data_IF_716680068097
#
_entry.id   IF_716680068097
#
_cell.length_a   1.000
_cell.length_b   1.000
_cell.length_c   1.000
_cell.angle_alpha   90.00
_cell.angle_beta   90.00
_cell.angle_gamma   90.00
#
_symmetry.space_group_name_H-M   'P 1'
#
loop_
_entity.id
_entity.type
_entity.pdbx_description
1 polymer ?
#
# COMPACT_ATOMS: atom_id res chain seq x y z
N UNK A 1 13.49 -13.41 28.93
CA UNK A 1 11.39 -13.30 29.01
C UNK A 1 11.19 -14.10 30.02
N UNK A 2 11.48 -13.38 31.52
CA UNK A 2 11.19 -14.21 32.54
C UNK A 2 10.60 -13.41 33.56
N UNK A 3 8.93 -12.54 32.46
CA UNK A 3 8.21 -12.28 32.99
C UNK A 3 7.30 -12.93 33.86
N UNK A 4 6.24 -11.85 34.47
CA UNK A 4 4.59 -12.68 34.69
C UNK A 4 3.79 -11.79 34.75
N UNK A 5 2.31 -13.06 34.01
CA UNK A 5 1.00 -12.33 33.79
C UNK A 5 0.02 -12.89 34.38
N UNK A 6 -0.27 -11.71 34.33
CA UNK A 6 -1.87 -11.90 35.16
C UNK A 6 -3.25 -11.96 34.57
N UNK A 7 -3.75 -12.95 34.46
CA UNK A 7 -4.98 -13.39 33.42
C UNK A 7 -6.11 -13.70 34.51
N UNK A 8 -7.06 -12.93 34.28
CA UNK A 8 -8.43 -13.49 35.41
C UNK A 8 -9.45 -12.89 34.29
N UNK A 9 -10.86 -13.41 34.79
CA UNK A 9 -11.87 -13.10 34.05
C UNK A 9 -13.04 -12.27 34.54
N UNK A 10 -13.84 -11.18 34.34
CA UNK A 10 -14.12 -10.29 34.72
C UNK A 10 -15.34 -9.80 34.08
N UNK A 11 -16.91 -10.62 34.37
CA UNK A 11 -17.94 -10.80 33.88
C UNK A 11 -17.76 -11.20 32.40
N UNK A 12 -17.89 -10.31 31.28
CA UNK A 12 -17.40 -11.59 29.62
C UNK A 12 -16.25 -10.95 29.09
N UNK A 13 -15.22 -10.42 30.16
CA UNK A 13 -14.14 -10.01 29.66
C UNK A 13 -12.87 -10.33 30.12
N UNK A 14 -11.91 -11.45 29.09
CA UNK A 14 -10.73 -11.72 29.55
C UNK A 14 -9.85 -10.61 29.22
N UNK A 15 -9.62 -10.39 31.06
CA UNK A 15 -8.28 -9.16 31.33
C UNK A 15 -6.58 -10.29 31.34
N UNK A 16 -5.89 -9.69 30.36
CA UNK A 16 -4.12 -10.64 30.77
C UNK A 16 -3.17 -8.91 30.51
N UNK A 17 -2.99 -8.86 31.93
CA UNK A 17 -1.86 -7.65 32.50
C UNK A 17 -0.39 -7.86 32.50
N UNK A 18 0.40 -7.58 32.06
CA UNK A 18 1.74 -8.07 31.91
C UNK A 18 2.61 -7.47 33.18
N UNK A 19 3.59 -7.86 33.42
CA UNK A 19 4.35 -6.34 34.33
C UNK A 19 5.64 -6.16 33.52
N UNK A 20 6.51 -4.92 33.73
CA UNK A 20 7.55 -4.33 32.85
C UNK A 20 8.68 -5.47 32.31
N UNK A 21 8.52 -6.26 32.86
CA UNK A 21 9.68 -7.50 31.81
C UNK A 21 8.89 -8.30 31.15
N UNK A 22 9.72 -8.53 29.58
CA UNK A 22 9.37 -9.55 28.82
C UNK A 22 8.49 -10.83 28.80
N UNK A 23 7.39 -10.65 28.54
CA UNK A 23 6.70 -11.63 28.58
C UNK A 23 6.31 -12.32 26.93
N UNK A 24 6.25 -13.43 27.22
CA UNK A 24 5.75 -14.59 25.93
C UNK A 24 4.42 -15.24 26.63
N UNK A 25 3.57 -15.04 25.79
CA UNK A 25 2.06 -15.44 25.97
C UNK A 25 1.10 -16.35 25.27
N UNK A 26 0.63 -17.16 25.06
CA UNK A 26 -0.28 -17.94 23.89
C UNK A 26 -1.63 -18.05 24.33
N UNK A 27 -2.54 -17.50 23.96
CA UNK A 27 -3.72 -17.42 24.22
C UNK A 27 -4.91 -18.68 23.20
N UNK A 28 -5.54 -19.99 23.46
CA UNK A 28 -6.17 -20.28 22.62
C UNK A 28 -7.75 -20.58 23.39
N UNK A 29 -8.39 -21.19 22.17
CA UNK A 29 -10.18 -21.55 22.08
C UNK A 29 -10.24 -22.88 22.65
N UNK A 30 -10.48 -23.16 23.50
CA UNK A 30 -11.05 -24.83 24.19
C UNK A 30 -12.03 -25.18 23.88
N UNK A 31 -12.84 -24.29 23.50
CA UNK A 31 -14.55 -24.32 23.89
C UNK A 31 -15.36 -23.19 23.48
N UNK A 32 -16.72 -23.13 23.14
CA UNK A 32 -17.54 -21.99 22.90
C UNK A 32 -17.42 -20.59 23.86
N UNK A 33 -16.67 -19.64 23.86
CA UNK A 33 -16.56 -18.59 24.58
C UNK A 33 -15.42 -19.41 25.95
N UNK A 34 -14.87 -20.23 26.18
CA UNK A 34 -13.81 -20.95 26.91
C UNK A 34 -12.22 -20.30 26.18
N UNK A 35 -11.31 -19.88 26.50
CA UNK A 35 -10.12 -20.08 25.89
C UNK A 35 -9.26 -20.15 27.18
N UNK A 36 -7.64 -20.81 27.21
CA UNK A 36 -6.78 -20.71 27.67
C UNK A 36 -5.70 -19.73 27.77
N UNK A 37 -4.97 -19.30 28.61
CA UNK A 37 -3.87 -18.31 28.63
C UNK A 37 -2.92 -19.48 29.11
N UNK A 38 -1.69 -19.71 28.79
CA UNK A 38 -0.54 -19.97 29.03
C UNK A 38 0.75 -19.10 28.41
N UNK A 39 1.92 -19.21 29.32
CA UNK A 39 3.40 -18.91 29.15
C UNK A 39 3.33 -19.61 27.80
N UNK A 40 4.31 -18.70 26.82
CA UNK A 40 4.75 -19.84 26.02
C UNK A 40 5.86 -20.55 26.39
N UNK A 41 6.28 -21.97 25.80
CA UNK A 41 6.95 -22.77 26.16
C UNK A 41 8.78 -22.60 26.17
N UNK A 42 9.25 -22.81 26.95
CA UNK A 42 10.93 -21.92 26.67
C UNK A 42 10.78 -20.74 26.84
N UNK A 43 10.27 -20.10 27.47
CA UNK A 43 10.32 -18.34 27.30
C UNK A 43 10.77 -18.26 28.81
N UNK A 44 9.72 -18.97 30.00
CA UNK A 44 10.28 -18.47 31.29
C UNK A 44 9.32 -17.53 32.23
N UNK A 45 8.04 -17.14 31.42
CA UNK A 45 7.20 -16.39 31.57
C UNK A 45 5.59 -16.83 32.35
N UNK A 46 6.02 -16.37 33.53
CA UNK A 46 4.57 -17.39 34.02
C UNK A 46 2.96 -16.74 34.05
N UNK A 47 2.19 -17.26 34.53
CA UNK A 47 0.93 -16.85 35.00
C UNK A 47 0.18 -16.87 36.07
N UNK A 48 -0.22 -15.67 36.60
CA UNK A 48 -0.67 -15.77 37.77
C UNK A 48 0.37 -16.40 38.48
N UNK A 49 1.50 -15.99 38.66
CA UNK A 49 2.48 -16.99 39.59
C UNK A 49 2.94 -18.59 38.58
N UNK A 50 2.16 -18.93 38.04
CA UNK A 50 2.56 -20.41 37.64
C UNK A 50 3.32 -20.93 36.75
N UNK A 51 3.98 -21.85 36.36
CA UNK A 51 5.17 -21.92 35.91
C UNK A 51 3.97 -22.16 34.30
N UNK A 52 5.75 -21.80 33.03
CA UNK A 52 4.82 -22.13 31.65
C UNK A 52 4.13 -23.51 31.37
N UNK A 53 2.85 -22.81 30.79
CA UNK A 53 1.81 -24.37 30.30
C UNK A 53 0.72 -24.57 31.42
N UNK A 54 0.95 -24.14 32.27
CA UNK A 54 -0.49 -23.56 33.16
C UNK A 54 -1.56 -23.07 32.62
N UNK A 55 -2.75 -24.05 32.09
CA UNK A 55 -3.74 -23.24 31.76
C UNK A 55 -4.66 -22.52 32.75
N UNK A 56 -5.05 -21.91 32.94
CA UNK A 56 -6.16 -20.82 32.94
C UNK A 56 -7.55 -20.71 32.34
N UNK A 57 -8.22 -21.41 32.68
CA UNK A 57 -9.88 -21.39 31.69
C UNK A 57 -10.94 -20.24 32.34
N UNK A 58 -10.76 -19.47 31.00
CA UNK A 58 -11.91 -18.57 30.85
C UNK A 58 -13.24 -19.26 30.55
N UNK A 59 -14.35 -18.61 31.26
CA UNK A 59 -15.15 -19.68 30.44
C UNK A 59 -16.66 -17.78 30.60
N UNK A 60 -17.16 -18.05 29.57
CA UNK A 60 -18.28 -17.17 28.59
C UNK A 60 -17.47 -16.14 27.89
N UNK A 61 -16.01 -15.81 28.04
CA UNK A 61 -15.28 -14.70 27.64
C UNK A 61 -15.67 -14.29 26.22
N UNK A 62 -16.54 -13.16 26.15
CA UNK A 62 -17.06 -12.51 24.83
C UNK A 62 -15.95 -11.06 24.26
N UNK A 63 -15.00 -10.83 25.38
CA UNK A 63 -14.25 -9.49 24.79
C UNK A 63 -12.50 -10.26 25.49
N UNK A 64 -11.56 -9.51 24.79
CA UNK A 64 -10.42 -9.72 25.13
C UNK A 64 -10.29 -8.07 25.52
N UNK A 65 -9.30 -7.73 26.95
CA UNK A 65 -8.35 -6.53 27.29
C UNK A 65 -7.19 -7.47 27.36
N UNK A 66 -6.52 -6.79 26.68
CA UNK A 66 -4.71 -7.06 26.92
C UNK A 66 -3.91 -6.21 26.75
N UNK A 67 -3.21 -5.97 28.30
CA UNK A 67 -2.28 -4.83 28.14
C UNK A 67 -0.96 -5.46 29.10
N UNK A 68 0.34 -5.68 28.11
CA UNK A 68 1.86 -6.11 28.61
C UNK A 68 2.28 -5.44 29.00
N UNK A 69 2.18 -3.84 29.32
CA UNK A 69 2.47 -2.82 29.57
C UNK A 69 4.04 -2.30 29.22
N UNK A 70 4.65 -3.34 28.94
CA UNK A 70 6.52 -3.39 28.35
C UNK A 70 7.21 -4.63 28.47
N UNK A 71 8.52 -4.00 28.24
CA UNK A 71 9.48 -5.11 27.80
C UNK A 71 9.16 -5.71 26.64
N UNK A 72 10.01 -6.37 26.10
CA UNK A 72 10.19 -7.21 24.83
C UNK A 72 9.00 -8.38 24.75
N UNK A 73 7.50 -8.33 24.42
CA UNK A 73 6.32 -8.96 24.87
C UNK A 73 6.41 -9.63 23.65
N UNK A 74 5.44 -11.17 23.87
CA UNK A 74 5.10 -11.71 22.60
C UNK A 74 3.57 -12.13 22.66
N UNK A 75 2.96 -12.29 21.59
CA UNK A 75 1.52 -12.57 22.21
C UNK A 75 0.97 -13.46 20.94
N UNK A 76 0.44 -14.50 21.02
CA UNK A 76 0.35 -15.34 20.16
C UNK A 76 -1.35 -15.50 20.41
N UNK A 77 -2.06 -15.34 19.46
CA UNK A 77 -3.75 -15.70 19.74
C UNK A 77 -4.53 -16.45 18.33
N UNK A 78 -4.48 -17.79 18.25
CA UNK A 78 -5.14 -18.54 17.57
C UNK A 78 -5.48 -19.80 17.80
N UNK A 79 -6.25 -20.23 17.33
CA UNK A 79 -6.24 -22.28 17.74
C UNK A 79 -5.72 -23.08 16.71
N UNK A 80 -4.53 -22.19 16.28
CA UNK A 80 -3.56 -23.33 14.64
C UNK A 80 -2.43 -23.27 15.62
N UNK A 81 -2.15 -24.33 16.32
CA UNK A 81 -0.70 -24.45 16.59
C UNK A 81 0.47 -24.29 15.94
N UNK A 82 -0.04 -24.39 14.24
CA UNK A 82 1.15 -24.65 12.88
C UNK A 82 1.37 -22.69 12.99
N UNK A 83 0.36 -22.11 12.77
CA UNK A 83 0.34 -20.78 12.31
C UNK A 83 1.45 -19.96 13.58
N UNK A 84 1.00 -20.52 14.87
CA UNK A 84 1.47 -19.92 16.09
C UNK A 84 3.26 -20.62 15.79
N UNK A 85 3.67 -21.60 15.57
CA UNK A 85 4.67 -21.90 15.28
C UNK A 85 5.30 -21.18 14.14
N UNK A 86 4.93 -21.02 13.41
CA UNK A 86 5.28 -20.84 12.06
C UNK A 86 5.59 -19.11 12.20
N UNK A 87 5.24 -18.03 12.84
CA UNK A 87 4.66 -16.62 13.10
C UNK A 87 6.03 -16.87 14.02
N UNK A 88 6.27 -17.80 15.31
CA UNK A 88 7.42 -17.77 16.28
C UNK A 88 8.55 -17.86 15.79
N UNK A 89 8.95 -18.64 14.63
CA UNK A 89 9.80 -18.98 13.64
C UNK A 89 10.39 -17.44 13.14
N UNK A 90 9.38 -17.07 12.26
CA UNK A 90 9.73 -15.78 11.58
C UNK A 90 9.85 -14.73 12.53
N UNK A 91 8.98 -14.17 13.65
CA UNK A 91 9.82 -13.44 14.63
C UNK A 91 11.70 -13.71 14.95
N UNK A 92 11.83 -14.86 14.63
CA UNK A 92 13.16 -15.16 15.08
C UNK A 92 14.37 -14.88 14.11
N UNK A 93 13.94 -14.44 12.78
CA UNK A 93 14.22 -14.66 11.61
C UNK A 93 14.34 -15.55 10.36
N UNK A 94 13.17 -16.64 10.40
CA UNK A 94 12.70 -17.75 9.77
C UNK A 94 12.18 -16.60 8.69
N UNK A 95 12.29 -17.80 7.53
CA UNK A 95 11.54 -17.35 6.22
C UNK A 95 10.10 -17.25 6.21
N UNK A 96 9.71 -15.91 5.77
CA UNK A 96 7.93 -15.77 5.92
C UNK A 96 7.68 -16.86 5.25
N UNK A 97 6.94 -18.17 5.74
CA UNK A 97 5.84 -19.00 5.78
C UNK A 97 4.28 -18.98 4.86
N UNK A 98 4.10 -19.13 3.74
CA UNK A 98 2.52 -18.95 3.52
C UNK A 98 1.66 -19.58 4.46
N UNK A 99 0.86 -18.61 5.04
CA UNK A 99 0.17 -19.97 6.47
C UNK A 99 -1.57 -19.75 5.89
N UNK A 100 -1.06 -21.64 4.90
CA UNK A 100 -2.66 -21.85 4.67
C UNK A 100 -3.33 -22.14 6.34
N UNK A 101 -4.11 -21.59 6.39
CA UNK A 101 -5.14 -22.21 7.02
C UNK A 101 -6.24 -20.97 7.89
N UNK A 102 -7.18 -20.62 7.27
CA UNK A 102 -7.93 -19.29 7.30
C UNK A 102 -9.14 -20.23 8.47
N UNK A 103 -8.83 -21.22 8.99
CA UNK A 103 -10.01 -21.82 9.46
C UNK A 103 -10.02 -22.00 10.88
N UNK A 104 -9.12 -21.64 11.55
CA UNK A 104 -9.00 -21.79 12.90
C UNK A 104 -8.63 -20.64 13.96
N UNK A 105 -9.44 -19.65 13.47
CA UNK A 105 -9.32 -18.43 14.36
C UNK A 105 -9.89 -18.48 15.47
N UNK A 106 -9.68 -17.75 16.70
CA UNK A 106 -10.57 -17.47 17.81
C UNK A 106 -11.90 -16.83 17.77
N UNK A 107 -12.48 -17.20 17.88
CA UNK A 107 -14.29 -16.45 18.03
C UNK A 107 -14.36 -15.65 19.41
N UNK A 108 -14.72 -14.28 19.18
CA UNK A 108 -15.00 -13.79 20.24
C UNK A 108 -16.86 -13.00 19.67
N UNK A 109 -17.60 -12.74 20.33
CA UNK A 109 -18.66 -12.05 20.56
C UNK A 109 -18.40 -10.40 20.41
N UNK A 110 -17.90 -10.00 21.10
CA UNK A 110 -17.59 -8.85 21.72
C UNK A 110 -16.47 -7.91 20.35
N UNK A 111 -15.08 -7.31 21.58
CA UNK A 111 -14.23 -6.80 20.86
C UNK A 111 -12.67 -7.14 20.88
N UNK A 112 -11.50 -7.31 20.59
CA UNK A 112 -10.58 -7.42 21.01
C UNK A 112 -9.55 -6.06 21.56
N UNK A 113 -8.99 -5.92 22.58
CA UNK A 113 -8.39 -4.69 22.41
C UNK A 113 -6.81 -5.42 23.29
N UNK A 114 -6.12 -5.05 22.63
CA UNK A 114 -4.56 -5.52 22.68
C UNK A 114 -3.53 -4.39 22.73
N UNK A 115 -2.53 -4.35 23.77
CA UNK A 115 -1.61 -3.42 24.01
C UNK A 115 -0.33 -4.22 24.49
N UNK A 116 0.86 -3.44 23.50
CA UNK A 116 1.77 -4.08 24.35
C UNK A 116 2.94 -3.13 25.18
N UNK A 117 2.85 -1.96 24.94
CA UNK A 117 3.83 -1.04 25.65
C UNK A 117 4.58 -0.01 25.41
N UNK A 118 6.13 -0.14 26.21
CA UNK A 118 7.34 -0.02 25.66
C UNK A 118 8.25 -1.10 25.73
N UNK A 119 8.97 -1.09 24.26
CA UNK A 119 10.34 -2.78 24.24
C UNK A 119 9.64 -2.66 22.39
N UNK A 120 10.49 -3.79 21.87
CA UNK A 120 9.95 -4.68 20.80
C UNK A 120 9.13 -5.93 21.09
N UNK A 121 7.91 -5.41 20.30
CA UNK A 121 6.67 -5.99 20.67
C UNK A 121 6.18 -7.44 19.51
N UNK A 122 6.07 -8.82 20.11
CA UNK A 122 5.88 -9.40 18.92
C UNK A 122 4.41 -10.23 18.52
N UNK A 123 3.18 -9.42 17.95
CA UNK A 123 1.91 -10.18 18.12
C UNK A 123 1.47 -10.78 16.68
N UNK A 124 0.79 -12.28 17.42
CA UNK A 124 0.30 -12.57 15.87
C UNK A 124 -1.25 -13.12 16.35
N UNK A 125 -1.96 -12.57 15.93
CA UNK A 125 -3.37 -12.62 16.11
C UNK A 125 -4.12 -13.29 14.46
N UNK A 126 -5.27 -14.21 15.08
CA UNK A 126 -6.16 -14.88 13.99
C UNK A 126 -7.81 -14.80 15.17
N UNK A 127 -8.32 -13.94 14.78
CA UNK A 127 -9.33 -13.52 15.39
C UNK A 127 -10.59 -13.27 14.64
N UNK A 128 -11.64 -13.81 15.29
CA UNK A 128 -13.08 -13.35 14.56
C UNK A 128 -13.83 -12.90 15.72
N UNK A 129 -13.88 -11.58 15.52
CA UNK A 129 -14.64 -10.58 16.38
C UNK A 129 -16.12 -10.15 15.79
N UNK A 130 -17.06 -10.03 16.50
CA UNK A 130 -18.37 -9.77 16.75
C UNK A 130 -18.09 -8.32 16.90
N UNK A 131 -17.11 -7.14 17.26
CA UNK A 131 -17.18 -5.51 17.19
C UNK A 131 -15.79 -5.16 16.71
N UNK A 132 -14.79 -4.55 16.85
CA UNK A 132 -13.21 -4.11 16.84
C UNK A 132 -12.25 -4.98 17.14
N UNK A 133 -11.09 -4.86 16.17
CA UNK A 133 -10.23 -5.00 16.65
C UNK A 133 -9.31 -4.07 17.10
N UNK A 134 -8.42 -3.78 18.05
CA UNK A 134 -7.71 -2.65 18.08
C UNK A 134 -6.01 -3.28 18.73
N UNK A 135 -5.05 -2.90 17.78
CA UNK A 135 -3.84 -3.55 18.39
C UNK A 135 -3.09 -2.16 18.47
N UNK A 136 -2.05 -2.01 19.54
CA UNK A 136 -1.26 -0.64 19.81
C UNK A 136 -0.11 -1.70 20.70
N UNK A 137 0.90 -1.79 20.25
CA UNK A 137 2.70 -2.21 20.36
C UNK A 137 3.05 -1.07 20.96
N UNK A 138 3.06 -0.05 20.40
CA UNK A 138 3.69 0.88 21.28
C UNK A 138 4.57 1.74 20.77
N UNK A 139 6.10 1.79 21.52
CA UNK A 139 7.16 2.37 21.55
C UNK A 139 7.86 1.17 21.33
N UNK A 140 8.77 0.95 20.74
CA UNK A 140 9.55 0.22 19.66
C UNK A 140 10.01 -0.21 18.48
N UNK A 141 10.85 -1.46 17.78
CA UNK A 141 10.57 -2.12 16.60
C UNK A 141 9.52 -3.59 17.20
N UNK A 142 8.34 -3.30 16.09
CA UNK A 142 7.08 -4.27 16.53
C UNK A 142 7.15 -5.06 15.51
N UNK A 143 6.84 -6.07 15.73
CA UNK A 143 5.74 -7.47 14.62
C UNK A 143 4.30 -7.37 14.58
N UNK A 144 3.32 -6.95 13.99
CA UNK A 144 2.17 -7.21 14.09
C UNK A 144 1.38 -8.01 12.89
N UNK A 145 1.47 -9.58 13.31
CA UNK A 145 0.87 -10.54 12.53
C UNK A 145 -0.49 -10.80 12.53
N UNK A 146 -1.43 -10.13 11.73
CA UNK A 146 -2.85 -10.35 11.77
C UNK A 146 -2.95 -11.05 10.21
N UNK A 147 -3.85 -12.33 10.74
CA UNK A 147 -4.32 -13.49 9.51
C UNK A 147 -5.33 -13.12 9.50
N UNK A 148 -6.10 -14.19 8.75
CA UNK A 148 -7.71 -14.86 8.62
C UNK A 148 -8.82 -13.93 9.35
N UNK A 149 -8.37 -12.66 10.03
CA UNK A 149 -8.94 -12.39 10.87
C UNK A 149 -10.48 -12.02 10.11
N UNK A 150 -11.32 -11.19 11.35
CA UNK A 150 -12.97 -10.50 10.78
C UNK A 150 -13.19 -9.71 12.08
N UNK A 151 -13.48 -8.56 11.47
CA UNK A 151 -14.11 -7.55 12.82
C UNK A 151 -14.87 -6.64 12.21
N UNK A 152 -15.57 -5.75 12.94
CA UNK A 152 -16.48 -4.38 12.30
C UNK A 152 -15.77 -3.37 11.62
N UNK A 153 -14.45 -3.19 12.50
CA UNK A 153 -13.30 -2.33 12.45
C UNK A 153 -12.16 -2.82 12.69
N UNK A 154 -10.65 -2.72 12.04
CA UNK A 154 -9.55 -3.46 12.60
C UNK A 154 -8.44 -1.73 12.68
N UNK A 155 -7.57 -1.60 13.73
CA UNK A 155 -6.63 -0.53 14.21
C UNK A 155 -5.57 -1.35 14.27
N UNK A 156 -4.50 -1.11 13.56
CA UNK A 156 -3.01 -1.51 14.22
C UNK A 156 -2.71 -0.09 14.26
N UNK A 157 -1.88 0.09 15.37
CA UNK A 157 -0.92 1.10 15.66
C UNK A 157 0.26 0.10 16.21
N UNK A 158 1.55 0.52 15.23
CA UNK A 158 2.62 -0.38 15.66
C UNK A 158 3.22 0.92 16.56
N UNK A 159 3.17 1.95 16.12
CA UNK A 159 4.03 3.39 16.57
C UNK A 159 3.12 3.92 17.31
N UNK A 160 3.65 4.90 18.24
CA UNK A 160 3.62 6.50 18.52
C UNK A 160 3.62 7.81 17.91
N UNK A 161 4.08 7.52 16.56
CA UNK A 161 5.08 9.02 15.90
C UNK A 161 5.75 9.29 16.41
N UNK A 162 6.40 9.37 17.86
CA UNK A 162 7.73 9.86 18.56
C UNK A 162 9.02 9.15 17.77
N UNK A 163 9.67 9.38 16.81
CA UNK A 163 10.70 9.27 16.54
C UNK A 163 12.28 9.20 17.20
N UNK A 164 12.22 9.89 18.63
CA UNK A 164 13.11 9.32 19.31
C UNK A 164 13.26 8.17 20.49
N UNK A 165 11.68 7.82 20.23
CA UNK A 165 11.57 6.29 20.59
C UNK A 165 11.38 5.03 20.38
N UNK A 166 10.80 5.60 18.87
CA UNK A 166 10.30 4.10 17.78
C UNK A 166 11.24 3.62 16.46
N UNK A 167 10.89 2.90 16.21
CA UNK A 167 12.01 1.95 16.05
C UNK A 167 11.12 1.12 14.61
N UNK A 168 11.51 0.62 13.86
CA UNK A 168 11.51 0.14 12.44
C UNK A 168 10.54 -1.09 12.46
N UNK A 169 9.05 -1.22 12.18
CA UNK A 169 8.01 -2.13 12.33
C UNK A 169 8.18 -3.00 11.05
N UNK A 170 7.19 -4.38 11.70
CA UNK A 170 6.82 -5.17 10.68
C UNK A 170 5.39 -5.26 10.57
N UNK A 171 4.59 -5.06 10.17
CA UNK A 171 2.69 -5.20 9.94
C UNK A 171 2.52 -5.99 8.85
N UNK A 172 1.71 -6.85 8.90
CA UNK A 172 1.54 -8.13 8.09
C UNK A 172 -0.19 -8.30 8.27
N UNK A 173 -1.01 -8.29 7.12
CA UNK A 173 -2.48 -8.22 7.27
C UNK A 173 -2.92 -9.04 6.61
N UNK A 174 -3.14 -10.16 6.38
CA UNK A 174 -3.35 -11.27 4.89
C UNK A 174 -5.02 -11.69 4.90
N UNK A 175 -5.51 -12.30 4.31
CA UNK A 175 -7.20 -12.89 4.59
C UNK A 175 -7.88 -12.21 5.23
N UNK A 176 -7.58 -11.04 5.73
CA UNK A 176 -8.66 -10.08 6.67
C UNK A 176 -9.73 -9.09 6.30
N UNK A 177 -10.72 -9.65 6.78
CA UNK A 177 -12.43 -9.52 6.03
C UNK A 177 -12.74 -7.94 7.39
N UNK A 178 -13.22 -7.09 7.08
CA UNK A 178 -13.83 -5.99 8.03
C UNK A 178 -14.96 -5.67 7.30
N UNK A 179 -16.18 -6.27 8.23
CA UNK A 179 -17.32 -6.49 7.42
C UNK A 179 -18.17 -4.79 7.38
N UNK A 180 -17.92 -3.82 8.04
CA UNK A 180 -18.91 -2.79 8.09
C UNK A 180 -17.47 -1.40 8.52
N UNK A 181 -16.70 -1.00 8.45
CA UNK A 181 -15.97 0.22 8.63
C UNK A 181 -14.42 -0.34 8.18
N UNK A 182 -13.04 0.42 8.89
CA UNK A 182 -12.01 0.43 8.41
C UNK A 182 -11.09 -0.73 8.62
N UNK A 183 -10.15 -0.81 7.80
CA UNK A 183 -8.73 -1.18 8.22
C UNK A 183 -7.70 0.26 8.38
N UNK A 184 -7.30 0.17 9.48
CA UNK A 184 -6.15 1.37 9.85
C UNK A 184 -4.79 0.82 10.21
N UNK A 185 -3.79 0.87 10.02
CA UNK A 185 -2.56 0.63 9.98
C UNK A 185 -1.75 1.89 10.23
N UNK A 186 -0.96 2.38 11.34
CA UNK A 186 -0.09 2.99 11.24
C UNK A 186 1.29 2.41 12.10
N UNK A 187 2.54 3.15 11.06
CA UNK A 187 3.93 2.48 11.73
C UNK A 187 4.34 4.10 11.90
N UNK A 188 4.18 5.06 11.45
CA UNK A 188 4.33 6.26 11.74
C UNK A 188 5.70 6.44 11.31
N UNK A 189 6.68 6.20 12.45
CA UNK A 189 7.96 6.73 11.98
C UNK A 189 8.95 5.15 12.48
N UNK A 190 9.79 5.26 11.37
CA UNK A 190 11.27 4.03 11.36
C UNK A 190 10.94 4.03 9.84
N UNK A 191 11.96 2.85 9.24
CA UNK A 191 11.82 2.14 8.74
C UNK A 191 11.08 0.75 8.50
N UNK A 192 9.68 1.26 7.69
CA UNK A 192 8.90 0.31 8.43
C UNK A 192 8.31 -1.01 7.44
N UNK A 193 8.21 -2.05 7.82
CA UNK A 193 7.30 -2.93 6.33
C UNK A 193 5.82 -3.31 6.48
N UNK A 194 5.50 -2.97 5.49
CA UNK A 194 3.76 -3.56 5.46
C UNK A 194 3.62 -4.06 4.56
N UNK A 195 3.11 -5.32 4.77
CA UNK A 195 2.92 -6.27 3.77
C UNK A 195 1.03 -6.70 3.78
N UNK A 196 0.13 -6.09 2.90
CA UNK A 196 -1.23 -6.38 2.84
C UNK A 196 -1.78 -7.39 1.86
N UNK A 197 -2.01 -8.70 2.21
CA UNK A 197 -2.55 -9.73 1.13
C UNK A 197 -4.59 -9.89 1.50
N UNK A 198 -4.70 -10.07 0.36
CA UNK A 198 -6.59 -10.56 0.32
C UNK A 198 -7.19 -9.71 1.16
N UNK A 199 -7.10 -8.43 1.19
CA UNK A 199 -8.21 -7.55 2.43
C UNK A 199 -9.52 -6.85 1.30
N UNK A 200 -10.20 -7.16 2.69
CA UNK A 200 -11.95 -6.87 1.82
C UNK A 200 -12.34 -5.87 3.14
N UNK A 201 -12.75 -4.88 2.53
CA UNK A 201 -12.87 -3.95 3.58
C UNK A 201 -13.66 -2.78 3.45
N UNK A 202 -14.45 -1.72 4.46
CA UNK A 202 -15.45 -0.61 3.54
C UNK A 202 -14.49 0.25 3.12
N UNK A 203 -13.10 0.72 3.89
CA UNK A 203 -11.89 0.88 3.47
C UNK A 203 -10.58 1.04 3.85
N UNK A 204 -9.29 1.20 3.38
CA UNK A 204 -8.06 0.68 3.84
C UNK A 204 -7.38 1.70 4.30
N UNK A 205 -6.59 2.17 5.08
CA UNK A 205 -5.64 3.48 5.21
C UNK A 205 -4.84 2.82 6.13
N UNK A 206 -3.55 3.51 5.21
CA UNK A 206 -1.88 3.53 5.79
C UNK A 206 -1.36 4.39 5.82
N UNK A 207 -0.62 4.33 7.09
CA UNK A 207 0.24 5.68 7.54
C UNK A 207 1.65 5.19 7.79
N UNK A 208 2.30 5.25 6.84
CA UNK A 208 3.72 4.41 6.94
C UNK A 208 4.78 4.86 8.14
N UNK A 209 4.88 6.96 7.15
CA UNK A 209 6.25 7.75 7.41
C UNK A 209 5.35 8.64 8.28
N UNK A 210 6.09 9.44 8.38
CA UNK A 210 5.75 10.75 8.73
C UNK A 210 6.27 12.24 8.01
N UNK A 211 5.32 13.36 8.06
CA UNK A 211 5.94 14.55 7.09
C UNK A 211 7.19 15.06 7.59
N UNK A 212 8.29 14.53 8.22
CA UNK A 212 9.64 15.02 8.00
C UNK A 212 10.77 14.22 9.27
N UNK A 213 11.48 13.98 9.04
CA UNK A 213 12.52 13.30 9.89
C UNK A 213 13.31 14.60 10.52
N UNK A 214 13.76 13.97 11.58
CA UNK A 214 14.75 14.82 13.19
C UNK A 214 16.07 13.80 13.36
N UNK A 215 17.08 14.85 13.51
CA UNK A 215 18.05 14.16 14.47
C UNK A 215 19.05 12.99 12.97
N UNK A 216 18.67 13.11 12.22
CA UNK A 216 19.27 12.04 11.46
C UNK A 216 18.56 10.35 11.19
N UNK A 217 17.43 10.50 11.41
CA UNK A 217 16.72 9.07 11.84
C UNK A 217 15.88 9.26 9.85
N UNK A 218 16.60 7.84 9.71
CA UNK A 218 15.61 7.58 8.26
C UNK A 218 13.66 7.37 8.53
N UNK A 219 13.55 7.10 7.90
CA UNK A 219 11.71 6.91 7.63
C UNK A 219 11.86 6.22 6.46
N UNK A 220 12.44 5.32 5.90
CA UNK A 220 12.31 4.61 5.10
C UNK A 220 11.23 3.20 4.96
N UNK A 221 10.08 3.70 4.18
CA UNK A 221 9.00 2.49 4.50
C UNK A 221 9.00 1.42 3.09
N UNK A 222 8.36 0.55 3.59
CA UNK A 222 8.22 -0.37 2.60
C UNK A 222 6.59 -1.10 2.24
N UNK A 223 5.98 -0.29 1.68
CA UNK A 223 4.56 -0.87 1.47
C UNK A 223 4.28 -1.65 0.37
N UNK A 224 3.84 -3.33 0.62
CA UNK A 224 3.19 -4.46 -0.32
C UNK A 224 2.11 -4.33 -0.24
N UNK A 225 1.34 -4.31 -1.45
CA UNK A 225 -0.05 -5.28 -1.36
C UNK A 225 -0.39 -5.84 -2.09
N UNK A 226 -1.86 -6.31 -2.44
CA UNK A 226 -2.00 -7.91 -2.95
C UNK A 226 -3.80 -8.12 -2.93
N UNK A 227 -4.14 -7.67 -3.92
CA UNK A 227 -6.06 -8.16 -3.64
C UNK A 227 -6.46 -7.31 -2.65
N UNK A 228 -6.59 -6.13 -2.85
CA UNK A 228 -7.08 -5.38 -1.67
C UNK A 228 -9.00 -4.98 -2.33
N UNK A 229 -9.43 -5.18 -1.78
CA UNK A 229 -10.59 -4.89 -2.34
C UNK A 229 -11.71 -4.13 -1.22
N UNK A 230 -12.17 -2.92 -1.85
CA UNK A 230 -13.13 -1.78 -0.29
C UNK A 230 -13.91 -1.33 -1.52
N UNK A 231 -15.14 -1.07 -0.22
CA UNK A 231 -16.15 -0.36 -1.04
C UNK A 231 -16.31 1.00 -1.42
N UNK A 232 -14.92 1.89 -0.37
CA UNK A 232 -15.20 3.04 -0.53
C UNK A 232 -13.09 3.67 -0.47
N UNK A 233 -12.29 3.64 -0.37
CA UNK A 233 -11.03 4.35 -0.61
C UNK A 233 -10.27 2.94 -0.09
N UNK A 234 -9.18 3.31 -0.98
CA UNK A 234 -7.80 2.94 -0.29
C UNK A 234 -6.91 4.37 0.03
N UNK A 235 -6.32 4.77 0.59
CA UNK A 235 -5.31 5.78 1.30
C UNK A 235 -3.62 5.06 1.70
N UNK A 236 -2.75 5.43 0.92
CA UNK A 236 -1.66 5.05 1.89
C UNK A 236 -0.65 6.23 1.55
N UNK A 237 -0.03 6.51 2.64
CA UNK A 237 0.73 7.25 3.30
C UNK A 237 2.00 6.71 3.00
N UNK A 238 3.32 7.21 2.80
CA UNK A 238 4.83 6.92 3.43
C UNK A 238 5.68 7.89 3.33
N UNK A 239 4.88 9.15 3.06
CA UNK A 239 5.40 10.80 3.70
C UNK A 239 7.14 10.87 3.52
N UNK A 240 7.67 11.21 4.67
CA UNK A 240 9.08 11.50 4.69
C UNK A 240 10.10 10.44 4.50
N UNK A 241 11.14 10.24 4.00
CA UNK A 241 11.75 9.00 3.37
C UNK A 241 12.12 9.25 1.98
N UNK A 242 12.97 7.97 1.45
CA UNK A 242 13.29 7.25 -0.11
C UNK A 242 12.03 5.78 -0.03
N UNK A 243 10.81 5.77 -0.17
CA UNK A 243 9.97 5.00 -0.09
C UNK A 243 10.12 4.22 -0.93
N UNK A 244 9.08 2.82 -0.95
CA UNK A 244 8.68 1.81 -2.06
C UNK A 244 7.50 1.53 -1.61
N UNK A 245 6.07 1.68 -2.32
CA UNK A 245 4.91 1.44 -2.60
C UNK A 245 4.89 -0.13 -3.80
N UNK A 246 4.21 -1.54 -3.74
CA UNK A 246 4.30 -1.85 -4.57
C UNK A 246 2.73 -2.35 -4.45
N UNK A 247 1.87 -2.45 -5.35
CA UNK A 247 0.11 -2.53 -4.74
C UNK A 247 -0.11 -2.83 -6.47
N UNK A 248 -0.92 -4.41 -5.95
CA UNK A 248 -1.07 -5.01 -7.18
C UNK A 248 -3.09 -5.51 -6.71
N UNK A 249 -3.46 -5.38 -7.98
CA UNK A 249 -4.95 -6.14 -7.65
C UNK A 249 -5.72 -5.53 -6.94
N UNK A 250 -5.95 -4.10 -7.33
CA UNK A 250 -6.95 -3.20 -5.85
C UNK A 250 -8.11 -2.99 -6.95
N UNK A 251 -9.01 -3.49 -5.95
CA UNK A 251 -10.34 -2.64 -6.56
C UNK A 251 -11.17 -1.65 -5.60
N UNK A 252 -11.29 -0.68 -5.98
CA UNK A 252 -12.05 0.56 -4.91
C UNK A 252 -13.05 1.23 -5.57
N UNK A 253 -13.87 2.26 -4.71
CA UNK A 253 -14.13 3.46 -5.43
C UNK A 253 -13.25 4.28 -5.62
N UNK A 254 -12.54 5.12 -4.60
CA UNK A 254 -11.36 5.99 -4.27
C UNK A 254 -10.07 5.36 -4.39
N UNK A 255 -8.79 5.76 -5.12
CA UNK A 255 -7.74 5.10 -4.71
C UNK A 255 -6.80 6.37 -4.91
N UNK A 256 -5.76 6.13 -3.57
CA UNK A 256 -4.55 7.46 -3.29
C UNK A 256 -3.64 6.76 -2.36
N UNK A 257 -2.28 7.02 -3.33
CA UNK A 257 -1.07 6.56 -2.68
C UNK A 257 0.02 7.86 -2.25
N UNK A 258 0.25 8.27 -1.94
CA UNK A 258 1.52 9.63 -1.88
C UNK A 258 2.75 8.87 -0.79
N UNK A 259 3.97 9.09 -2.01
CA UNK A 259 5.30 8.94 -1.64
C UNK A 259 5.87 10.41 -0.53
N UNK A 260 6.06 11.54 -0.96
CA UNK A 260 6.32 12.52 0.31
C UNK A 260 7.55 13.15 -0.42
N UNK A 261 8.20 13.39 0.61
CA UNK A 261 9.61 13.94 0.86
C UNK A 261 10.90 13.00 0.56
N UNK A 262 11.77 12.54 -0.45
CA UNK A 262 12.51 12.16 -0.97
C UNK A 262 12.08 11.40 -1.98
N UNK A 263 13.46 10.10 -2.19
CA UNK A 263 13.34 10.20 -4.31
C UNK A 263 12.09 8.64 -3.71
N UNK A 264 10.82 8.50 -4.24
CA UNK A 264 9.71 7.40 -3.87
C UNK A 264 9.93 6.47 -5.21
N UNK A 265 9.52 5.19 -4.45
CA UNK A 265 8.70 4.31 -6.08
C UNK A 265 7.25 3.64 -5.60
N UNK A 266 6.51 4.47 -6.00
CA UNK A 266 4.96 4.21 -6.28
C UNK A 266 4.51 3.16 -7.60
N UNK A 267 4.79 1.83 -7.61
CA UNK A 267 4.14 1.02 -8.49
C UNK A 267 2.77 0.04 -8.02
N UNK A 268 1.92 0.28 -9.83
CA UNK A 268 0.94 -0.02 -9.43
C UNK A 268 0.47 -0.62 -10.42
N UNK A 269 -0.45 -2.23 -10.05
CA UNK A 269 -0.94 -2.83 -11.58
C UNK A 269 -2.37 -3.25 -11.28
N UNK A 270 -2.84 -3.29 -11.99
CA UNK A 270 -4.65 -3.93 -11.99
C UNK A 270 -4.92 -3.47 -11.14
N UNK A 271 -5.49 -2.05 -11.34
CA UNK A 271 -6.41 -1.05 -10.71
C UNK A 271 -7.64 -0.62 -10.68
N UNK A 272 -8.55 -1.04 -10.07
CA UNK A 272 -10.12 -0.87 -10.52
C UNK A 272 -10.23 0.21 -9.72
N UNK A 273 -10.29 1.37 -9.83
CA UNK A 273 -11.23 2.57 -9.34
C UNK A 273 -12.29 3.06 -10.05
N UNK A 274 -13.53 2.46 -9.32
CA UNK A 274 -14.72 3.52 -9.87
C UNK A 274 -15.18 5.01 -9.47
N UNK A 275 -14.82 5.53 -9.29
CA UNK A 275 -13.99 7.29 -9.42
C UNK A 275 -12.77 7.25 -9.94
N UNK A 276 -11.45 7.76 -8.80
CA UNK A 276 -10.55 8.85 -9.26
C UNK A 276 -9.41 8.00 -8.45
N UNK A 277 -8.48 7.94 -8.85
CA UNK A 277 -6.95 7.39 -8.43
C UNK A 277 -5.66 8.29 -8.47
N UNK A 278 -4.99 8.65 -7.46
CA UNK A 278 -4.26 9.55 -7.27
C UNK A 278 -3.14 8.75 -7.10
N UNK A 279 -1.76 8.65 -7.79
CA UNK A 279 -0.57 8.84 -7.46
C UNK A 279 0.32 10.30 -7.17
N UNK A 280 1.37 10.37 -5.98
CA UNK A 280 1.39 11.42 -5.81
C UNK A 280 2.81 10.89 -5.71
N UNK A 281 4.13 11.91 -5.37
CA UNK A 281 5.40 11.91 -5.29
C UNK A 281 5.69 12.86 -4.54
N UNK A 282 5.18 14.10 -4.73
CA UNK A 282 5.72 15.34 -3.96
C UNK A 282 6.83 16.08 -4.26
N UNK A 283 8.33 15.51 -3.78
CA UNK A 283 9.48 16.42 -3.90
C UNK A 283 10.54 15.34 -3.27
N UNK A 284 11.25 14.83 -5.00
CA UNK A 284 12.44 13.99 -4.39
C UNK A 284 12.77 13.82 -6.05
N UNK A 285 13.46 12.90 -6.11
CA UNK A 285 13.29 12.23 -7.74
C UNK A 285 12.85 11.26 -7.57
N UNK A 286 11.39 11.17 -7.94
CA UNK A 286 10.57 10.01 -8.03
C UNK A 286 10.18 8.92 -9.00
N UNK A 287 10.02 8.23 -9.17
CA UNK A 287 9.24 7.03 -9.66
C UNK A 287 7.67 6.35 -9.56
N UNK A 288 7.08 6.73 -11.02
CA UNK A 288 5.55 6.59 -10.45
C UNK A 288 5.13 5.79 -12.01
N UNK A 289 4.52 4.63 -11.32
CA UNK A 289 4.25 3.99 -12.30
C UNK A 289 2.94 2.88 -12.59
N UNK A 290 2.43 2.70 -13.42
CA UNK A 290 0.56 2.06 -13.61
C UNK A 290 1.66 0.82 -14.92
N UNK A 291 1.45 -0.46 -14.23
CA UNK A 291 2.24 -1.38 -15.59
C UNK A 291 1.19 -2.67 -15.07
N UNK A 292 0.04 -3.19 -15.80
CA UNK A 292 -0.88 -4.04 -15.36
C UNK A 292 0.28 -5.38 -16.02
N UNK A 293 0.91 -5.28 -16.31
CA UNK A 293 2.20 -6.38 -16.69
C UNK A 293 3.21 -6.87 -15.13
N UNK A 294 3.12 -6.20 -14.55
CA UNK A 294 3.79 -6.14 -13.28
C UNK A 294 3.24 -7.19 -12.33
N UNK A 295 4.03 -8.04 -11.36
CA UNK A 295 3.89 -9.05 -10.69
C UNK A 295 4.41 -8.56 -9.07
N UNK A 296 3.61 -7.65 -8.04
CA UNK A 296 4.08 -7.41 -7.00
C UNK A 296 5.12 -9.00 -6.14
N UNK A 297 4.26 -9.84 -6.78
CA UNK A 297 4.81 -10.98 -5.99
C UNK A 297 5.96 -11.52 -6.47
N UNK A 298 6.06 -11.30 -7.71
CA UNK A 298 7.61 -12.25 -8.50
C UNK A 298 7.41 -10.90 -9.63
N UNK A 299 8.45 -10.18 -9.55
CA UNK A 299 8.50 -8.89 -10.52
C UNK A 299 9.08 -9.73 -11.36
N UNK A 300 9.89 -11.19 -11.21
CA UNK A 300 10.78 -11.27 -12.52
C UNK A 300 9.72 -12.25 -13.38
N UNK A 301 8.47 -11.96 -13.07
CA UNK A 301 7.30 -12.93 -13.80
C UNK A 301 6.39 -12.35 -14.23
N UNK A 302 6.21 -11.52 -15.79
CA UNK A 302 5.35 -10.65 -16.19
C UNK A 302 3.69 -11.63 -16.02
N UNK A 303 2.80 -10.78 -15.69
CA UNK A 303 1.02 -11.28 -15.77
C UNK A 303 0.90 -11.21 -16.89
N UNK A 304 0.35 -11.99 -17.54
CA UNK A 304 -0.73 -12.06 -18.75
C UNK A 304 -2.18 -11.44 -17.83
N UNK A 305 -2.03 -10.17 -19.28
CA UNK A 305 -3.14 -9.25 -18.93
C UNK A 305 -4.24 -9.37 -19.49
N UNK A 306 -5.79 -9.35 -19.37
CA UNK A 306 -6.56 -10.05 -19.63
C UNK A 306 -7.77 -8.61 -19.08
N UNK A 307 -8.93 -8.75 -19.73
CA UNK A 307 -10.06 -7.87 -19.45
C UNK A 307 -10.79 -7.61 -18.09
N UNK A 308 -10.19 -8.92 -17.44
CA UNK A 308 -10.60 -8.90 -16.12
C UNK A 308 -9.79 -8.32 -15.01
N UNK A 309 -8.42 -7.90 -15.75
CA UNK A 309 -7.51 -7.73 -14.28
C UNK A 309 -6.85 -6.51 -14.85
N UNK A 310 -7.07 -6.04 -15.87
CA UNK A 310 -6.35 -5.51 -16.46
C UNK A 310 -7.09 -3.36 -15.57
N UNK A 311 -6.05 -2.63 -15.91
CA UNK A 311 -6.44 -1.32 -14.92
C UNK A 311 -7.47 -0.55 -15.06
N UNK A 312 -8.53 -0.39 -14.32
CA UNK A 312 -9.71 0.73 -15.00
C UNK A 312 -9.76 1.72 -14.02
N UNK A 313 -10.09 3.32 -14.43
CA UNK A 313 -10.17 4.33 -13.62
C UNK A 313 -11.50 5.04 -14.68
N UNK A 314 -12.93 5.05 -13.74
CA UNK A 314 -13.81 5.78 -14.30
C UNK A 314 -13.90 7.05 -14.39
N UNK A 315 -12.59 7.76 -13.88
CA UNK A 315 -12.97 9.29 -13.07
C UNK A 315 -11.64 9.25 -13.92
N UNK A 316 -10.68 10.34 -12.79
CA UNK A 316 -9.72 11.08 -13.14
C UNK A 316 -8.59 10.17 -12.58
N UNK A 317 -7.47 9.36 -13.27
CA UNK A 317 -5.88 8.57 -13.28
C UNK A 317 -5.48 10.32 -13.13
N UNK A 318 -4.84 10.47 -12.09
CA UNK A 318 -3.78 11.49 -12.13
C UNK A 318 -2.43 10.57 -11.42
N UNK A 319 -1.03 11.55 -12.02
CA UNK A 319 0.10 10.90 -11.30
C UNK A 319 0.26 12.73 -11.33
N UNK A 320 0.87 13.00 -10.06
CA UNK A 320 1.50 14.28 -9.63
C UNK A 320 2.88 14.05 -8.77
N UNK A 321 4.36 14.10 -10.28
CA UNK A 321 5.55 13.72 -9.15
C UNK A 321 5.99 14.86 -8.01
N UNK A 322 5.60 15.88 -8.89
CA UNK A 322 5.66 16.84 -7.74
C UNK A 322 7.20 17.82 -8.49
N UNK A 323 8.29 18.04 -7.45
CA UNK A 323 9.29 18.83 -7.49
C UNK A 323 10.74 17.63 -7.94
N UNK A 324 11.41 17.49 -8.62
CA UNK A 324 13.33 16.61 -8.46
C UNK A 324 12.84 16.04 -10.01
N UNK A 325 13.64 15.42 -9.97
CA UNK A 325 13.71 14.58 -11.54
C UNK A 325 13.20 13.47 -11.80
N UNK A 326 12.00 13.41 -12.06
CA UNK A 326 10.90 12.43 -11.44
C UNK A 326 10.52 11.46 -13.13
N UNK A 327 10.14 10.25 -12.86
CA UNK A 327 9.93 8.86 -13.80
C UNK A 327 8.45 8.74 -13.77
N UNK A 328 7.39 8.99 -14.83
CA UNK A 328 6.19 8.46 -14.95
C UNK A 328 5.89 7.87 -16.09
N UNK A 329 5.63 5.83 -15.29
CA UNK A 329 5.57 5.36 -16.82
C UNK A 329 4.17 4.95 -16.65
N UNK A 330 2.95 4.89 -17.65
CA UNK A 330 2.23 4.46 -17.94
C UNK A 330 1.96 3.47 -19.06
N UNK A 331 1.97 2.44 -18.34
CA UNK A 331 1.75 1.54 -19.37
C UNK A 331 0.42 0.38 -19.82
N UNK A 332 0.01 0.62 -20.79
CA UNK A 332 -0.86 -0.36 -20.83
C UNK A 332 -0.14 -1.85 -21.48
N UNK A 333 -1.40 -2.38 -22.28
CA UNK A 333 -1.10 -4.30 -22.77
C UNK A 333 -1.30 -4.06 -24.39
N UNK A 334 -1.02 -4.21 -25.21
CA UNK A 334 -1.57 -4.19 -26.93
C UNK A 334 -2.57 -4.62 -27.28
N UNK A 335 -2.75 -6.36 -26.38
CA UNK A 335 -3.63 -7.04 -26.27
C UNK A 335 -5.48 -6.51 -24.92
N UNK A 336 -4.97 -5.59 -24.38
CA UNK A 336 -5.87 -5.05 -23.76
C UNK A 336 -5.75 -3.62 -23.21
N UNK A 337 -5.86 -2.78 -23.26
CA UNK A 337 -5.88 -1.14 -23.07
C UNK A 337 -6.54 -0.78 -21.38
N UNK A 338 -5.71 -0.46 -20.70
CA UNK A 338 -6.58 -0.11 -18.88
C UNK A 338 -8.01 1.10 -19.99
N UNK A 339 -9.11 0.46 -19.41
CA UNK A 339 -10.19 1.68 -19.63
C UNK A 339 -9.96 2.57 -18.60
N UNK A 340 -9.60 3.61 -19.06
CA UNK A 340 -9.24 5.29 -18.33
C UNK A 340 -9.92 6.29 -19.14
N UNK A 341 -11.00 6.90 -18.25
CA UNK A 341 -11.79 7.97 -18.75
C UNK A 341 -10.67 9.64 -18.79
N UNK A 342 -9.74 9.76 -18.09
CA UNK A 342 -9.23 10.89 -18.07
C UNK A 342 -8.00 10.31 -17.68
N UNK A 343 -6.89 11.10 -18.03
CA UNK A 343 -5.35 10.57 -17.61
C UNK A 343 -4.77 12.12 -17.43
N UNK A 344 -4.59 12.50 -16.40
CA UNK A 344 -2.83 13.83 -15.84
C UNK A 344 -2.17 13.53 -15.30
N UNK A 345 -0.78 13.50 -16.38
CA UNK A 345 0.11 13.26 -15.71
C UNK A 345 1.06 14.78 -15.62
N UNK A 346 1.31 14.92 -14.20
CA UNK A 346 1.91 16.28 -13.76
C UNK A 346 3.68 15.91 -13.10
N UNK A 347 4.52 16.21 -13.87
CA UNK A 347 5.98 16.36 -13.37
C UNK A 347 6.92 17.77 -12.18
N UNK A 348 5.98 18.81 -12.80
CA UNK A 348 6.41 20.29 -12.45
C UNK A 348 7.84 20.90 -12.49
N UNK A 349 8.82 20.30 -12.48
CA UNK A 349 10.31 20.60 -12.48
C UNK A 349 11.30 20.14 -11.92
N UNK A 350 12.16 19.72 -12.82
CA UNK A 350 13.09 19.13 -12.62
C UNK A 350 13.78 18.58 -13.96
N UNK A 351 14.22 17.68 -14.35
CA UNK A 351 14.51 16.66 -15.45
C UNK A 351 13.57 15.22 -15.52
N UNK A 352 12.40 15.58 -16.39
CA UNK A 352 11.25 14.78 -15.97
C UNK A 352 11.29 13.87 -17.04
N UNK A 353 10.91 12.18 -17.05
CA UNK A 353 10.26 11.66 -18.17
C UNK A 353 8.97 10.97 -17.80
N UNK A 354 8.44 11.37 -18.70
CA UNK A 354 6.75 10.45 -18.75
C UNK A 354 6.37 9.73 -20.33
N UNK A 355 6.23 8.68 -19.79
CA UNK A 355 6.22 7.67 -20.62
C UNK A 355 4.66 6.74 -20.51
N UNK A 356 4.22 7.13 -21.82
CA UNK A 356 2.64 6.51 -22.15
C UNK A 356 2.56 5.62 -23.15
N UNK A 357 1.90 4.50 -22.88
CA UNK A 357 2.14 3.32 -23.63
C UNK A 357 1.08 2.95 -24.07
N UNK A 358 0.45 2.33 -24.91
CA UNK A 358 -0.26 1.56 -25.41
C UNK A 358 -1.78 2.05 -24.50
N UNK A 359 -2.49 2.83 -24.69
CA UNK A 359 -3.62 3.66 -23.73
C UNK A 359 -4.65 3.80 -24.79
N UNK A 360 -5.77 3.67 -24.14
CA UNK A 360 -6.85 3.65 -24.89
C UNK A 360 -8.36 4.66 -24.02
N UNK A 361 -8.28 5.88 -24.21
CA UNK A 361 -8.88 6.43 -23.31
C UNK A 361 -10.22 7.23 -23.38
N UNK A 362 -11.37 7.64 -22.73
CA UNK A 362 -12.67 7.72 -23.23
C UNK A 362 -12.66 9.15 -23.09
N UNK A 363 -11.73 9.33 -22.27
CA UNK A 363 -11.46 11.20 -22.21
C UNK A 363 -10.34 11.61 -22.62
N UNK A 364 -9.97 12.82 -21.81
CA UNK A 364 -8.68 13.53 -21.96
C UNK A 364 -7.61 12.70 -21.79
N UNK A 365 -6.96 13.21 -22.26
CA UNK A 365 -5.19 13.34 -21.51
C UNK A 365 -4.42 14.90 -21.83
N UNK A 366 -4.04 14.70 -20.86
CA UNK A 366 -3.88 16.03 -19.91
C UNK A 366 -1.64 15.36 -19.63
N UNK A 367 -1.11 16.02 -20.41
CA UNK A 367 0.79 16.12 -19.49
C UNK A 367 1.32 17.43 -19.16
N UNK A 368 2.43 17.60 -18.12
CA UNK A 368 2.77 19.20 -17.78
C UNK A 368 3.63 18.40 -17.07
N UNK A 369 4.93 18.69 -17.55
CA UNK A 369 6.01 18.38 -17.61
C UNK A 369 6.46 19.21 -16.71
N UNK A 370 6.28 20.81 -16.88
CA UNK A 370 6.81 21.86 -15.71
C UNK A 370 8.18 22.68 -16.31
N UNK A 371 8.98 23.14 -15.63
CA UNK A 371 10.21 23.75 -16.13
C UNK A 371 11.68 22.41 -16.01
N UNK A 372 11.82 22.58 -16.79
CA UNK A 372 13.20 21.91 -17.09
C UNK A 372 13.57 21.15 -18.58
N UNK A 373 14.38 20.26 -18.62
CA UNK A 373 14.54 19.67 -19.52
C UNK A 373 14.00 17.95 -19.75
N UNK A 374 12.70 18.12 -20.35
CA UNK A 374 11.59 16.93 -20.31
C UNK A 374 11.85 16.12 -21.61
N UNK A 375 11.58 14.67 -21.34
CA UNK A 375 11.70 13.60 -22.14
C UNK A 375 9.89 13.13 -22.17
N UNK A 376 9.27 13.38 -23.03
CA UNK A 376 7.62 13.25 -22.99
C UNK A 376 7.85 11.98 -24.40
N UNK A 377 7.22 10.59 -24.35
CA UNK A 377 7.31 9.43 -25.08
C UNK A 377 5.93 9.16 -24.69
N UNK A 378 4.76 9.57 -26.09
CA UNK A 378 3.86 8.35 -26.17
C UNK A 378 3.81 7.71 -27.50
N UNK A 379 3.32 6.61 -26.89
CA UNK A 379 3.31 5.66 -28.28
C UNK A 379 2.28 4.45 -28.06
N UNK A 380 1.19 4.45 -29.19
CA UNK A 380 -0.16 3.77 -29.33
C UNK A 380 -1.23 3.99 -28.14
N UNK A 381 -0.91 5.73 -27.78
CA UNK A 381 -1.95 6.18 -27.08
C UNK A 381 -3.19 6.84 -28.21
N UNK A 382 -4.58 6.26 -27.36
CA UNK A 382 -5.78 6.89 -28.54
C UNK A 382 -6.90 7.57 -27.16
N UNK A 383 -7.42 8.84 -27.43
CA UNK A 383 -8.09 9.47 -26.79
C UNK A 383 -9.22 9.97 -27.44
N UNK A 384 -10.60 9.16 -26.82
CA UNK A 384 -12.12 10.09 -27.38
C UNK A 384 -12.10 11.40 -27.49
N UNK A 385 -11.08 12.07 -26.27
CA UNK A 385 -11.38 13.14 -25.87
C UNK A 385 -10.00 14.16 -26.39
N UNK A 386 -9.80 15.35 -25.94
CA UNK A 386 -8.14 15.79 -26.31
C UNK A 386 -6.96 15.80 -25.82
N UNK A 387 -5.96 15.55 -26.86
CA UNK A 387 -4.50 15.25 -26.27
C UNK A 387 -3.66 16.51 -25.70
N UNK A 388 -3.85 17.02 -24.62
CA UNK A 388 -2.36 18.45 -24.48
C UNK A 388 -0.99 17.72 -24.11
N UNK A 389 -0.36 18.12 -24.18
CA UNK A 389 0.94 18.08 -23.36
C UNK A 389 1.28 19.46 -23.14
N UNK A 390 2.06 19.97 -22.52
CA UNK A 390 3.03 21.42 -22.03
C UNK A 390 4.16 20.69 -21.13
N UNK A 391 5.00 20.72 -22.04
CA UNK A 391 6.61 20.84 -21.55
C UNK A 391 7.16 22.21 -21.21
N UNK A 392 6.10 23.41 -20.56
CA UNK A 392 6.69 24.54 -20.73
C UNK A 392 8.22 25.18 -20.23
N UNK A 393 8.87 24.76 -20.45
CA UNK A 393 10.15 25.72 -19.62
C UNK A 393 11.42 24.67 -19.36
N UNK A 394 12.34 24.47 -20.76
CA UNK A 394 13.92 23.91 -21.27
C UNK A 394 14.05 23.66 -22.58
N UNK A 395 15.16 22.97 -22.69
CA UNK A 395 15.05 22.43 -23.83
C UNK A 395 14.66 20.53 -23.81
N UNK A 396 13.11 20.64 -24.81
CA UNK A 396 12.18 19.56 -24.18
C UNK A 396 12.42 18.55 -25.25
N UNK A 397 12.12 17.69 -25.40
CA UNK A 397 12.18 16.01 -26.14
C UNK A 397 10.24 15.72 -26.05
N UNK A 398 9.80 15.59 -27.25
CA UNK A 398 8.52 15.31 -27.58
C UNK A 398 8.75 13.88 -28.34
N UNK A 399 8.66 12.57 -27.83
CA UNK A 399 8.74 11.62 -29.16
C UNK A 399 7.43 11.01 -29.36
N UNK A 400 6.64 11.31 -30.35
CA UNK A 400 5.56 10.67 -30.54
C UNK A 400 5.06 9.82 -31.59
N UNK A 401 4.09 8.39 -31.23
CA UNK A 401 4.06 7.58 -32.34
C UNK A 401 3.11 6.69 -31.73
N UNK A 402 1.72 6.83 -33.03
CA UNK A 402 0.79 6.13 -33.28
C UNK A 402 -0.32 6.46 -32.28
N UNK A 403 0.02 7.82 -31.95
CA UNK A 403 -1.01 8.85 -31.00
C UNK A 403 -2.69 9.06 -31.41
N UNK A 404 -3.36 9.46 -31.31
CA UNK A 404 -4.94 9.51 -32.00
C UNK A 404 -5.73 10.22 -31.21
N UNK A 405 -6.52 11.32 -31.26
CA UNK A 405 -7.09 11.83 -31.36
C UNK A 405 -8.28 11.69 -31.60
N UNK A 406 -9.44 11.14 -31.28
CA UNK A 406 -10.55 10.97 -31.30
C UNK A 406 -11.73 12.18 -31.26
N UNK A 407 -13.03 11.59 -31.99
CA UNK A 407 -14.25 12.48 -31.48
C UNK A 407 -14.51 13.95 -31.87
N UNK A 408 -13.47 14.37 -32.99
CA UNK A 408 -12.92 15.28 -33.25
C UNK A 408 -12.75 16.91 -32.57
N UNK A 409 -11.74 15.88 -31.32
CA UNK A 409 -10.94 16.26 -30.48
C UNK A 409 -9.27 16.84 -31.16
N UNK A 410 -8.67 17.77 -30.42
CA UNK A 410 -7.57 18.10 -30.48
C UNK A 410 -6.17 17.66 -29.98
N UNK A 411 -5.48 17.07 -30.55
CA UNK A 411 -3.85 16.86 -29.99
C UNK A 411 -3.06 17.99 -30.20
N UNK A 412 -2.96 18.66 -28.70
CA UNK A 412 -2.00 20.15 -29.15
C UNK A 412 -0.83 19.73 -28.35
N UNK A 413 0.93 19.68 -28.83
CA UNK A 413 1.92 19.56 -28.20
C UNK A 413 2.76 21.36 -27.64
N UNK A 414 3.08 21.48 -26.94
CA UNK A 414 3.84 22.80 -26.92
C UNK A 414 5.09 22.40 -26.02
N UNK A 415 6.36 22.57 -26.62
CA UNK A 415 7.89 22.62 -26.06
C UNK A 415 7.57 23.74 -25.04
N UNK A 416 7.39 25.07 -25.79
CA UNK A 416 7.56 26.31 -24.34
C UNK A 416 8.48 27.13 -24.64
N UNK A 417 9.00 27.12 -23.75
CA UNK A 417 10.42 28.41 -23.86
C UNK A 417 11.69 27.64 -23.67
N UNK A 418 12.25 27.79 -24.86
CA UNK A 418 13.83 27.08 -24.97
C UNK A 418 13.90 26.39 -26.51
N UNK A 419 14.79 25.22 -26.45
CA UNK A 419 14.89 24.87 -27.98
C UNK A 419 14.31 23.30 -27.76
N UNK A 420 13.42 23.02 -28.40
CA UNK A 420 12.53 21.93 -28.07
C UNK A 420 12.63 20.92 -29.27
N UNK A 421 12.41 19.93 -29.04
CA UNK A 421 12.24 19.01 -30.52
C UNK A 421 10.91 18.03 -30.18
N UNK A 422 10.59 18.03 -31.17
CA UNK A 422 9.29 17.18 -31.50
C UNK A 422 10.17 15.90 -32.42
N UNK A 423 10.00 14.71 -32.27
CA UNK A 423 10.11 13.48 -33.46
C UNK A 423 9.17 12.89 -33.49
N UNK A 424 8.62 12.80 -34.61
CA UNK A 424 6.90 12.54 -34.95
C UNK A 424 7.75 10.51 -35.16
N UNK A 425 7.25 9.55 -34.87
CA UNK A 425 7.61 8.32 -34.95
C UNK A 425 6.64 7.88 -36.10
N UNK A 426 5.52 8.56 -36.47
CA UNK A 426 4.28 8.38 -36.95
C UNK A 426 3.01 7.31 -37.20
N UNK A 427 2.08 7.23 -38.04
CA UNK A 427 0.62 6.56 -37.05
C UNK A 427 -0.19 7.69 -36.32
N UNK A 428 0.37 8.74 -36.29
CA UNK A 428 0.08 10.05 -35.18
C UNK A 428 -1.55 10.40 -36.22
N UNK A 429 -2.73 10.48 -35.92
CA UNK A 429 -3.55 10.84 -36.08
C UNK A 429 -5.50 11.81 -35.35
N UNK A 430 -5.69 12.90 -36.15
CA UNK A 430 -6.75 13.11 -35.81
C UNK A 430 -8.18 12.68 -36.13
N UNK A 431 -8.76 12.03 -35.61
CA UNK A 431 -9.88 11.80 -36.39
C UNK A 431 -11.49 12.95 -36.25
N UNK A 432 -11.85 13.73 -37.40
CA UNK A 432 -12.60 14.74 -37.72
C UNK A 432 -11.84 15.41 -38.73
N UNK A 433 -12.37 16.93 -38.50
CA UNK A 433 -12.09 17.99 -39.00
C UNK A 433 -11.48 19.13 -38.55
N UNK A 434 -10.64 18.45 -37.24
CA UNK A 434 -9.93 19.12 -36.22
C UNK A 434 -8.07 18.77 -36.59
N UNK A 435 -7.44 19.62 -36.58
CA UNK A 435 -6.05 19.51 -36.84
C UNK A 435 -4.99 18.83 -35.63
N UNK A 436 -3.83 18.51 -35.77
CA UNK A 436 -2.18 18.36 -34.85
C UNK A 436 -2.31 19.89 -34.93
N UNK A 437 -2.24 21.02 -33.58
CA UNK A 437 -0.94 21.78 -33.68
C UNK A 437 0.20 21.19 -32.27
N UNK A 438 1.44 21.50 -33.61
CA UNK A 438 2.85 21.12 -32.95
C UNK A 438 3.74 22.72 -32.63
N UNK A 439 3.78 23.17 -31.41
CA UNK A 439 4.25 24.03 -31.44
C UNK A 439 5.89 24.37 -30.95
N UNK A 440 6.55 23.47 -31.27
CA UNK A 440 8.30 23.46 -31.51
C UNK A 440 8.94 24.43 -32.39
N UNK A 441 10.12 24.88 -31.85
CA UNK A 441 11.54 25.21 -32.55
C UNK A 441 12.32 24.30 -33.72
N UNK A 442 12.17 22.65 -33.43
CA UNK A 442 12.80 22.27 -34.50
C UNK A 442 11.89 20.79 -34.16
N UNK A 443 10.79 20.68 -35.54
CA UNK A 443 10.34 19.54 -35.96
C UNK A 443 11.06 18.54 -36.66
N UNK A 444 11.24 17.24 -36.12
CA UNK A 444 12.48 16.11 -36.55
C UNK A 444 11.08 15.40 -37.58
N UNK A 445 10.72 16.05 -38.52
CA UNK A 445 9.79 14.88 -39.36
C UNK A 445 10.99 13.47 -39.85
N UNK A 446 10.75 12.30 -39.09
CA UNK A 446 11.46 11.43 -40.25
C UNK A 446 10.47 10.73 -40.89
N UNK A 447 11.34 11.69 -42.40
CA UNK A 447 10.15 11.92 -43.37
C UNK A 447 9.67 10.17 -43.79
N UNK A 448 8.19 10.07 -43.61
CA UNK A 448 7.83 8.55 -43.67
C UNK A 448 7.31 9.15 -45.32
N UNK A 449 8.11 7.91 -46.11
CA UNK A 449 7.67 7.94 -47.80
C UNK A 449 6.14 8.11 -48.15
N UNK A 450 5.50 9.48 -49.01
CA UNK A 450 4.45 8.90 -48.87
C UNK A 450 4.18 7.62 -49.40
N UNK A 451 2.65 6.96 -48.46
CA UNK A 451 2.00 5.58 -49.24
C UNK A 451 1.66 4.98 -50.59
#
# INVERSE_FOLDING_TARGET
LAGNVTATVSGNTLFVTGDPADNAVVIQQTGVNRFTVVGATGSGTTVNGRPAGTVITGNNVRNFEIDLRGGNDSLGASNSNVFLTNVQAEFLGGPQAATGLLADALTLAGYANIRGGVGDDAFALQLRTGQNILVDTGAGSDDVVLEGSTATSILVSADTADQATDGDDYVRVRGVTVAQGSLVINTFSGDDIIDLANVNALSVSVNAGIGSTVNGQTDVDEVNSVGITTRDSVIINTLAGNDSQTLTDISTRFFQTIGGSGNDTINVARLHATTDAFLIGEAGDDILALDDTMNALDPATPVIVTAANATSVAGLLQFDAGLGNDQVNVNGNLDFNPSLRNLHVLTAGGIDTATLRNLSLTGNVLVDTGDGNDDLIMEGVVADGAINAYLLGGNDTATISDTRANGGSRARFYGGAGFDTFNNGGGNGVQGSDYFLFEFEQVIDLIVPPA
#
